data_IF_612247045774
#
_entry.id   IF_612247045774
#
_cell.length_a   1.000
_cell.length_b   1.000
_cell.length_c   1.000
_cell.angle_alpha   90.00
_cell.angle_beta   90.00
_cell.angle_gamma   90.00
#
_symmetry.space_group_name_H-M   'P 1'
#
loop_
_entity.id
_entity.type
_entity.pdbx_description
1 polymer ?
#
# COMPACT_ATOMS: atom_id res chain seq x y z
N UNK A 1 17.35 21.36 18.24
CA UNK A 1 17.04 22.08 16.75
C UNK A 1 16.11 22.27 16.58
N UNK A 2 16.05 23.72 16.37
CA UNK A 2 14.37 23.96 15.46
C UNK A 2 14.14 23.79 14.31
N UNK A 3 12.78 23.40 13.65
CA UNK A 3 12.58 23.11 12.32
C UNK A 3 13.28 24.88 11.26
N UNK A 4 12.63 25.96 12.04
CA UNK A 4 13.58 27.14 11.75
C UNK A 4 15.02 27.37 10.89
N UNK A 5 15.51 26.29 11.25
CA UNK A 5 17.16 26.25 11.66
C UNK A 5 17.36 25.51 10.49
N UNK A 6 16.04 24.63 10.12
CA UNK A 6 16.79 23.37 8.68
C UNK A 6 16.15 24.34 7.13
N UNK A 7 16.55 25.36 6.95
CA UNK A 7 16.00 26.10 6.08
C UNK A 7 14.74 25.84 5.01
N UNK A 8 13.64 25.22 5.33
CA UNK A 8 12.72 25.29 4.93
C UNK A 8 11.91 26.63 4.33
N UNK A 9 10.95 26.60 3.55
CA UNK A 9 10.48 27.71 3.46
C UNK A 9 9.62 28.37 4.01
N UNK A 10 8.90 29.16 4.53
CA UNK A 10 8.33 29.98 5.54
C UNK A 10 6.75 29.17 5.22
N UNK A 11 6.12 29.01 4.14
CA UNK A 11 4.72 28.66 3.92
C UNK A 11 4.72 27.10 4.34
N UNK A 12 5.99 26.46 4.34
CA UNK A 12 5.81 24.87 4.91
C UNK A 12 5.91 24.95 6.13
N UNK A 13 7.29 25.80 7.49
CA UNK A 13 7.55 26.21 8.56
C UNK A 13 5.94 26.58 8.72
N UNK A 14 5.23 27.55 8.51
CA UNK A 14 4.10 27.55 9.06
C UNK A 14 3.03 26.38 9.15
N UNK A 15 2.82 25.74 8.20
CA UNK A 15 2.39 24.90 8.06
C UNK A 15 2.25 23.61 9.11
N UNK A 16 3.79 23.32 9.47
CA UNK A 16 4.15 22.88 10.29
C UNK A 16 4.59 22.96 11.82
N UNK A 17 4.24 24.32 12.01
CA UNK A 17 3.79 24.81 13.44
C UNK A 17 2.35 24.95 13.86
N UNK A 18 1.76 24.93 12.45
CA UNK A 18 -0.12 24.19 12.51
C UNK A 18 -0.52 23.48 12.83
N UNK A 19 0.45 22.27 12.72
CA UNK A 19 0.24 21.01 12.53
C UNK A 19 1.03 19.88 13.81
N UNK A 20 1.43 21.17 15.09
CA UNK A 20 1.73 21.07 16.48
C UNK A 20 3.45 20.48 16.11
N UNK A 21 3.67 20.55 15.15
CA UNK A 21 4.86 19.73 15.17
C UNK A 21 6.32 21.25 16.05
N UNK A 22 7.25 20.75 16.97
CA UNK A 22 7.46 21.88 17.38
C UNK A 22 9.30 21.71 17.34
N UNK A 23 9.25 20.60 17.51
CA UNK A 23 10.98 20.11 16.89
C UNK A 23 11.08 18.97 15.96
N UNK A 24 11.96 18.66 15.24
CA UNK A 24 12.48 17.43 14.33
C UNK A 24 13.00 16.76 14.83
N UNK A 25 12.48 15.36 14.62
CA UNK A 25 12.93 14.15 14.85
C UNK A 25 14.49 13.97 14.58
N UNK A 26 15.37 13.65 15.10
CA UNK A 26 16.65 12.73 14.61
C UNK A 26 16.82 12.64 12.85
N UNK A 27 15.35 12.15 12.06
CA UNK A 27 15.61 11.75 11.11
C UNK A 27 15.56 12.70 10.27
N UNK A 28 14.64 13.90 10.33
CA UNK A 28 14.60 15.01 10.11
C UNK A 28 15.57 15.68 9.57
N UNK A 29 16.08 15.79 11.54
CA UNK A 29 17.14 16.85 11.61
C UNK A 29 18.60 16.92 10.70
N UNK A 30 18.94 15.53 10.46
CA UNK A 30 19.70 14.68 9.43
C UNK A 30 19.59 14.84 8.26
N UNK A 31 18.41 14.51 7.82
CA UNK A 31 18.52 14.12 6.04
C UNK A 31 17.49 15.83 5.78
N UNK A 32 16.88 16.59 6.12
CA UNK A 32 16.30 17.63 5.35
C UNK A 32 17.37 18.48 5.10
N UNK A 33 18.77 18.85 5.58
CA UNK A 33 19.64 19.37 5.03
C UNK A 33 20.09 19.18 3.90
N UNK A 34 20.87 17.61 4.14
CA UNK A 34 21.61 17.50 2.60
C UNK A 34 20.77 17.29 1.62
N UNK A 35 19.30 17.21 1.39
CA UNK A 35 17.96 16.99 0.57
C UNK A 35 17.39 18.81 0.17
N UNK A 36 18.06 19.11 0.79
CA UNK A 36 17.85 21.25 0.74
C UNK A 36 18.78 21.47 -0.03
N UNK A 37 20.48 20.69 -0.04
CA UNK A 37 21.42 20.76 -0.63
C UNK A 37 21.52 19.85 -1.73
N UNK A 38 20.62 19.64 -2.34
CA UNK A 38 20.35 18.64 -3.84
C UNK A 38 21.53 17.61 -3.91
N UNK A 39 21.26 16.70 -2.47
CA UNK A 39 22.47 15.45 -2.92
C UNK A 39 21.57 14.19 -2.57
N UNK A 40 21.66 13.58 -3.52
CA UNK A 40 20.63 11.78 -3.06
C UNK A 40 20.59 11.63 -2.11
N UNK A 41 19.66 10.59 -1.15
CA UNK A 41 20.07 10.14 0.24
C UNK A 41 19.35 8.69 0.21
N UNK A 42 20.07 8.57 1.40
CA UNK A 42 19.59 7.15 1.24
C UNK A 42 18.98 7.38 3.24
N UNK A 43 17.86 7.13 3.47
CA UNK A 43 17.67 7.43 4.85
C UNK A 43 17.35 6.11 5.46
N UNK A 44 18.13 5.44 6.19
CA UNK A 44 17.82 3.92 7.30
C UNK A 44 17.20 4.59 8.18
N UNK A 45 15.58 3.99 8.80
CA UNK A 45 14.74 4.20 10.11
C UNK A 45 13.85 3.59 10.14
N UNK A 46 13.48 2.89 11.21
CA UNK A 46 12.23 2.38 11.83
C UNK A 46 10.70 3.16 11.17
N UNK A 47 9.88 2.36 11.84
CA UNK A 47 8.65 3.26 11.05
C UNK A 47 8.21 4.08 12.10
N UNK A 48 7.29 5.32 11.93
CA UNK A 48 6.98 6.28 12.82
C UNK A 48 8.20 7.12 13.50
N UNK A 49 9.29 7.19 12.95
CA UNK A 49 10.21 8.08 12.80
C UNK A 49 10.87 9.35 12.95
N UNK A 50 9.28 9.54 12.02
CA UNK A 50 9.51 10.92 11.10
C UNK A 50 9.48 10.96 9.50
N UNK A 51 10.04 9.88 9.36
CA UNK A 51 10.46 9.85 7.74
C UNK A 51 9.75 10.31 6.25
N UNK A 52 8.37 10.45 6.28
CA UNK A 52 7.32 10.67 5.64
C UNK A 52 7.84 12.46 5.98
N UNK A 53 7.85 12.78 6.99
CA UNK A 53 8.17 14.83 6.73
C UNK A 53 9.40 14.84 6.24
N UNK A 54 10.66 13.90 6.91
CA UNK A 54 11.87 14.02 6.48
C UNK A 54 12.57 14.19 4.88
N UNK A 55 11.31 13.54 4.04
CA UNK A 55 11.36 13.50 2.78
C UNK A 55 10.58 15.06 1.75
N UNK A 56 9.41 14.81 2.61
CA UNK A 56 8.19 15.69 2.27
C UNK A 56 8.37 17.33 2.16
N UNK A 57 8.96 17.92 3.53
CA UNK A 57 9.16 19.06 3.62
C UNK A 57 9.83 19.62 3.31
N UNK A 58 11.38 19.12 3.20
CA UNK A 58 12.58 19.62 1.97
C UNK A 58 11.86 19.73 0.16
N UNK A 59 11.42 18.49 -0.02
CA UNK A 59 10.73 18.41 -1.43
C UNK A 59 10.14 19.69 -1.58
N UNK A 60 9.06 19.60 -0.57
CA UNK A 60 7.58 20.47 -1.06
C UNK A 60 8.67 22.53 -1.35
N UNK A 61 9.53 22.88 -0.19
CA UNK A 61 10.15 23.61 -0.33
C UNK A 61 10.76 24.27 -1.21
N UNK A 62 11.51 22.92 -2.25
CA UNK A 62 11.90 22.71 -3.20
C UNK A 62 10.27 23.16 -4.37
N UNK A 63 9.51 22.75 -4.59
CA UNK A 63 8.54 22.97 -5.24
C UNK A 63 8.22 24.19 -5.17
N UNK A 64 7.59 24.72 -3.55
CA UNK A 64 7.13 26.22 -3.79
C UNK A 64 7.68 27.28 -4.60
N UNK A 65 9.36 27.21 -4.19
CA UNK A 65 9.87 27.77 -5.60
C UNK A 65 9.32 27.82 -7.16
N UNK A 66 9.61 26.72 -7.23
CA UNK A 66 8.74 26.40 -8.71
C UNK A 66 7.85 26.53 -9.47
N UNK A 67 6.55 26.62 -8.09
CA UNK A 67 5.20 26.43 -8.78
C UNK A 67 4.65 28.19 -8.16
N UNK A 68 5.55 28.51 -7.40
CA UNK A 68 5.36 30.29 -6.88
C UNK A 68 5.82 30.90 -8.17
N UNK A 69 6.15 30.79 -8.94
CA UNK A 69 6.57 31.45 -10.12
C UNK A 69 6.11 31.42 -11.47
N UNK A 70 4.63 30.40 -11.34
CA UNK A 70 4.70 29.79 -12.42
C UNK A 70 4.70 28.96 -13.64
N UNK A 71 5.78 28.99 -13.42
CA UNK A 71 6.68 27.90 -14.91
C UNK A 71 6.30 27.09 -14.35
N UNK A 72 6.27 25.69 -13.61
CA UNK A 72 5.73 24.68 -13.27
C UNK A 72 4.59 24.09 -13.97
N UNK A 73 4.34 23.36 -15.37
CA UNK A 73 3.23 22.96 -15.85
C UNK A 73 3.26 21.44 -15.75
N UNK A 74 3.69 20.56 -15.57
CA UNK A 74 4.45 19.27 -15.56
C UNK A 74 4.07 18.15 -14.19
N UNK A 75 4.53 17.44 -14.24
CA UNK A 75 4.42 16.69 -12.89
C UNK A 75 6.57 16.39 -12.36
N UNK A 76 6.64 16.93 -11.25
CA UNK A 76 8.03 17.78 -10.56
C UNK A 76 8.29 16.28 -9.75
N UNK A 77 7.56 15.77 -8.84
CA UNK A 77 7.92 14.57 -7.86
C UNK A 77 6.99 13.46 -8.13
N UNK A 78 7.27 12.10 -7.73
CA UNK A 78 7.28 11.00 -7.62
C UNK A 78 7.51 10.67 -6.47
N UNK A 79 6.75 10.05 -5.72
CA UNK A 79 6.89 9.19 -5.05
C UNK A 79 6.31 7.68 -4.70
N UNK A 80 7.50 6.62 -4.74
CA UNK A 80 6.22 5.22 -4.61
C UNK A 80 6.64 5.14 -3.18
N UNK A 81 5.16 4.24 -2.91
CA UNK A 81 5.10 3.62 -1.59
C UNK A 81 4.54 1.91 -1.87
N UNK A 82 4.63 1.17 -1.22
CA UNK A 82 4.23 -0.20 -1.27
C UNK A 82 3.08 -0.93 -1.55
N UNK A 83 2.24 0.40 -0.62
CA UNK A 83 0.86 0.07 0.21
C UNK A 83 -0.20 1.24 -0.36
N UNK A 84 -1.42 0.99 -0.77
CA UNK A 84 -2.04 1.67 -0.88
C UNK A 84 -2.25 3.25 0.52
N UNK A 85 -2.65 2.03 1.71
CA UNK A 85 -2.75 3.32 2.55
C UNK A 85 -1.47 3.94 3.20
N UNK A 86 -0.36 3.61 2.89
CA UNK A 86 0.95 4.69 3.22
C UNK A 86 1.11 5.18 2.34
N UNK A 87 0.27 5.25 0.44
CA UNK A 87 0.28 6.42 -0.33
C UNK A 87 -0.85 7.38 0.06
N UNK A 88 -1.93 7.04 0.85
CA UNK A 88 -2.76 7.91 0.91
C UNK A 88 -2.73 8.64 2.92
N UNK A 89 -1.66 8.15 3.31
CA UNK A 89 -1.28 8.86 4.32
C UNK A 89 -0.31 9.61 3.84
N UNK A 90 0.97 9.63 3.43
CA UNK A 90 2.10 10.31 2.61
C UNK A 90 0.97 11.76 1.90
N UNK A 91 -0.24 11.48 1.24
CA UNK A 91 -1.12 12.03 0.98
C UNK A 91 -1.42 13.50 1.87
N UNK A 92 -1.99 12.38 2.93
CA UNK A 92 -2.49 13.88 4.16
C UNK A 92 -1.85 14.40 4.60
N UNK A 93 -0.19 13.86 4.66
CA UNK A 93 1.11 14.50 5.45
C UNK A 93 1.41 15.71 4.13
N UNK A 94 1.13 15.16 2.92
CA UNK A 94 2.02 16.73 1.53
C UNK A 94 0.56 17.25 1.88
N UNK A 95 -0.55 17.00 2.22
CA UNK A 95 -1.74 18.25 1.92
C UNK A 95 -1.57 18.88 3.36
N UNK A 96 -1.33 18.52 4.34
CA UNK A 96 -1.07 19.07 5.67
C UNK A 96 0.32 20.30 5.80
N UNK A 97 1.31 19.53 5.18
CA UNK A 97 2.48 20.67 4.70
C UNK A 97 2.43 21.66 3.76
N UNK A 98 1.88 20.80 2.81
CA UNK A 98 1.62 22.08 1.67
C UNK A 98 0.30 22.70 1.50
N UNK A 99 -0.55 23.07 2.78
CA UNK A 99 -1.99 23.60 2.82
C UNK A 99 -1.66 24.97 2.23
N UNK A 100 -0.38 25.72 2.07
CA UNK A 100 -0.20 27.58 2.29
C UNK A 100 0.08 27.40 0.52
N UNK A 101 0.67 26.08 -0.37
CA UNK A 101 1.25 26.24 -1.72
C UNK A 101 0.06 25.71 -2.93
N UNK A 102 -0.40 26.30 -3.90
CA UNK A 102 -1.52 26.16 -4.56
C UNK A 102 -0.51 24.69 -5.26
N UNK A 103 -0.46 23.49 -4.64
CA UNK A 103 -0.03 22.03 -5.17
C UNK A 103 -1.13 21.04 -5.55
N UNK A 104 -1.16 20.78 -6.34
CA UNK A 104 -1.88 20.22 -7.31
C UNK A 104 -1.11 18.09 -7.02
N UNK A 105 -1.63 17.24 -6.43
CA UNK A 105 -1.55 15.83 -6.07
C UNK A 105 -2.39 14.99 -6.67
N UNK A 106 -2.05 13.69 -7.16
CA UNK A 106 -2.62 12.82 -7.59
C UNK A 106 -2.01 11.40 -7.01
N UNK A 107 -2.85 10.43 -6.31
CA UNK A 107 -2.53 9.40 -5.72
C UNK A 107 -3.15 8.04 -6.58
N UNK A 108 -2.24 7.55 -6.69
CA UNK A 108 -2.34 6.27 -8.19
C UNK A 108 -1.89 5.24 -7.38
N UNK A 109 -3.49 3.72 -7.61
CA UNK A 109 -3.11 2.77 -7.08
C UNK A 109 -4.06 1.52 -7.21
N UNK A 110 -4.07 0.52 -7.15
CA UNK A 110 -4.92 -0.36 -7.50
C UNK A 110 -6.13 -0.83 -6.66
N UNK A 111 -7.10 -1.56 -7.52
CA UNK A 111 -8.25 -2.15 -6.64
C UNK A 111 -9.50 -1.00 -6.23
N UNK A 112 -9.10 0.21 -6.93
CA UNK A 112 -10.15 1.10 -7.03
C UNK A 112 -10.41 1.53 -8.41
N UNK A 113 -11.55 2.06 -8.95
CA UNK A 113 -11.85 2.70 -10.31
C UNK A 113 -10.52 4.02 -10.80
N UNK A 114 -10.24 3.52 -11.62
CA UNK A 114 -8.78 3.91 -12.43
C UNK A 114 -9.27 5.65 -13.23
N UNK A 115 -10.35 5.73 -13.76
CA UNK A 115 -11.00 6.69 -13.84
C UNK A 115 -11.14 8.13 -12.94
N UNK A 116 -10.75 8.16 -11.61
CA UNK A 116 -10.94 9.55 -10.72
C UNK A 116 -9.13 9.74 -11.33
N UNK A 117 -8.53 9.07 -11.37
CA UNK A 117 -6.81 8.56 -11.16
C UNK A 117 -6.30 9.47 -12.58
N UNK A 118 -6.97 8.88 -13.95
CA UNK A 118 -6.43 9.04 -14.95
C UNK A 118 -7.10 10.84 -15.47
N UNK A 119 -8.49 10.74 -14.98
CA UNK A 119 -8.87 12.79 -15.02
C UNK A 119 -7.94 13.63 -14.47
N UNK A 120 -7.37 13.19 -13.13
CA UNK A 120 -6.12 13.38 -11.87
C UNK A 120 -5.00 14.23 -12.74
N UNK A 121 -4.53 12.98 -13.78
CA UNK A 121 -3.36 13.16 -14.17
C UNK A 121 -3.43 13.95 -14.92
N UNK A 122 -4.27 13.84 -15.97
CA UNK A 122 -4.76 14.40 -17.51
C UNK A 122 -4.89 15.92 -16.77
N UNK A 123 -5.42 16.55 -16.22
CA UNK A 123 -5.85 18.16 -15.23
C UNK A 123 -4.08 18.37 -14.88
N UNK A 124 -3.50 17.57 -15.05
CA UNK A 124 -2.16 17.82 -14.44
C UNK A 124 -1.37 18.57 -12.96
N UNK A 125 -0.47 17.51 -12.61
CA UNK A 125 -0.47 17.29 -11.43
C UNK A 125 1.02 18.10 -11.20
N UNK A 126 1.58 18.60 -9.93
CA UNK A 126 2.90 18.41 -9.21
C UNK A 126 3.34 17.33 -8.78
N UNK A 127 2.75 16.64 -8.21
CA UNK A 127 2.98 15.56 -7.51
C UNK A 127 2.27 14.48 -7.51
N UNK A 128 2.78 13.00 -7.77
CA UNK A 128 2.16 11.99 -7.72
C UNK A 128 2.86 10.91 -6.72
N UNK A 129 1.88 10.35 -5.80
CA UNK A 129 2.39 9.63 -4.51
C UNK A 129 1.48 8.14 -5.26
N UNK A 130 2.02 7.07 -5.41
CA UNK A 130 1.85 5.86 -6.19
C UNK A 130 2.44 4.82 -5.70
N UNK A 131 1.49 3.50 -6.33
CA UNK A 131 2.22 2.50 -5.98
C UNK A 131 2.38 1.64 -7.36
N UNK A 132 3.54 0.82 -6.99
CA UNK A 132 4.29 0.79 -8.18
C UNK A 132 3.33 -0.01 -9.78
N UNK A 133 2.42 -0.78 -9.15
CA UNK A 133 1.95 -1.46 -10.30
C UNK A 133 0.95 -0.75 -10.66
N UNK A 134 -0.09 0.34 -10.28
CA UNK A 134 -0.65 1.17 -10.73
C UNK A 134 -0.32 1.73 -11.69
N UNK A 135 0.79 2.82 -11.36
CA UNK A 135 1.36 3.25 -11.94
C UNK A 135 2.16 2.75 -13.23
N UNK A 136 2.72 1.84 -13.34
CA UNK A 136 3.42 1.15 -14.44
C UNK A 136 2.64 0.96 -15.27
N UNK A 137 1.01 0.63 -15.26
CA UNK A 137 0.19 0.59 -15.75
C UNK A 137 -0.17 1.72 -16.60
N UNK A 138 -0.59 2.76 -15.92
CA UNK A 138 -1.16 3.90 -16.36
C UNK A 138 0.04 4.79 -17.27
N UNK A 139 1.46 4.36 -16.89
CA UNK A 139 2.85 5.04 -18.22
C UNK A 139 2.55 4.13 -19.34
N UNK A 140 2.42 3.01 -18.75
CA UNK A 140 2.47 2.19 -20.28
C UNK A 140 1.35 3.00 -21.63
N UNK A 141 0.22 3.07 -20.74
CA UNK A 141 -1.13 4.16 -21.45
C UNK A 141 -0.89 5.26 -21.74
N UNK A 142 0.38 5.81 -21.24
CA UNK A 142 0.68 6.90 -21.45
C UNK A 142 -0.33 8.32 -20.83
N UNK A 143 -0.68 7.89 -19.57
CA UNK A 143 -1.78 8.69 -18.78
C UNK A 143 -1.16 9.72 -17.53
N UNK A 144 0.65 9.31 -17.57
CA UNK A 144 1.20 9.82 -16.56
C UNK A 144 2.31 10.55 -17.26
N UNK A 145 3.08 11.87 -17.46
CA UNK A 145 3.70 12.24 -17.98
C UNK A 145 4.85 12.66 -16.81
N UNK A 146 6.44 12.36 -17.19
CA UNK A 146 7.10 12.56 -15.95
C UNK A 146 8.35 13.25 -16.90
N UNK A 147 7.97 14.13 -17.70
CA UNK A 147 9.20 14.77 -18.69
C UNK A 147 10.02 15.45 -17.90
N UNK A 148 9.12 16.71 -16.89
CA UNK A 148 9.44 17.11 -15.95
C UNK A 148 10.21 17.01 -14.40
N UNK A 149 9.72 15.67 -14.22
CA UNK A 149 10.57 15.33 -12.71
C UNK A 149 11.93 15.42 -12.14
N UNK A 150 11.87 16.17 -11.45
CA UNK A 150 13.04 16.40 -10.63
C UNK A 150 13.16 15.45 -9.58
N UNK A 151 12.18 15.05 -8.70
CA UNK A 151 12.46 13.94 -7.26
C UNK A 151 12.05 13.22 -7.25
N UNK A 152 12.69 12.09 -7.22
CA UNK A 152 11.85 10.17 -6.87
C UNK A 152 12.47 10.37 -5.46
N UNK A 153 11.11 9.84 -4.79
CA UNK A 153 11.17 9.34 -3.53
C UNK A 153 10.81 7.94 -3.85
N UNK A 154 11.82 6.69 -2.95
CA UNK A 154 10.99 5.92 -2.96
C UNK A 154 10.57 5.40 -1.29
N UNK A 155 9.64 5.17 -0.75
CA UNK A 155 9.61 4.97 0.87
C UNK A 155 9.17 3.74 0.96
N UNK A 156 9.85 3.29 2.22
CA UNK A 156 9.64 1.91 2.57
C UNK A 156 10.35 0.48 1.48
N UNK A 157 11.29 1.04 0.88
CA UNK A 157 11.77 0.43 -0.46
C UNK A 157 12.32 -0.96 0.22
N UNK A 158 12.50 -2.04 1.64
CA UNK A 158 12.83 -3.07 1.56
C UNK A 158 11.70 -3.71 1.52
N UNK A 159 10.26 -2.92 1.66
CA UNK A 159 8.92 -3.63 1.67
C UNK A 159 8.61 -3.41 0.51
N UNK A 160 8.89 -3.01 0.06
CA UNK A 160 8.38 -2.56 -2.00
C UNK A 160 9.15 -4.43 -2.46
N UNK A 161 10.42 -4.37 -2.05
CA UNK A 161 11.07 -5.56 -2.41
C UNK A 161 10.81 -6.99 -2.00
N UNK A 162 10.12 -6.95 -1.03
CA UNK A 162 9.48 -7.76 -0.08
C UNK A 162 7.72 -8.20 -0.78
N UNK A 163 7.55 -7.70 -1.59
CA UNK A 163 5.91 -7.33 -2.36
C UNK A 163 6.54 -7.48 -3.73
N UNK A 164 7.68 -7.84 -3.61
CA UNK A 164 8.08 -8.62 -5.46
C UNK A 164 8.17 -7.10 -6.37
N UNK A 165 7.90 -5.68 -6.00
CA UNK A 165 7.74 -4.72 -6.67
C UNK A 165 9.59 -4.40 -7.82
N UNK A 166 10.47 -4.96 -7.18
CA UNK A 166 11.62 -4.81 -7.89
C UNK A 166 11.22 -4.50 -9.18
N UNK A 167 11.06 -5.48 -10.06
CA UNK A 167 10.39 -5.26 -11.64
C UNK A 167 10.05 -3.87 -11.89
N UNK A 168 9.01 -3.89 -11.46
CA UNK A 168 7.94 -2.32 -11.92
C UNK A 168 8.88 -1.13 -11.35
N UNK A 169 9.41 -0.80 -10.44
CA UNK A 169 10.08 -0.01 -9.54
C UNK A 169 11.33 0.02 -10.91
N UNK A 170 12.78 -0.64 -11.65
CA UNK A 170 13.30 -0.94 -12.36
C UNK A 170 12.61 -0.12 -13.70
N UNK A 171 11.62 -0.58 -13.89
CA UNK A 171 11.00 -0.20 -15.25
C UNK A 171 10.31 1.31 -15.09
N UNK A 172 9.62 1.48 -14.18
CA UNK A 172 9.59 3.18 -14.11
C UNK A 172 10.70 3.88 -14.32
N UNK A 173 11.86 3.99 -13.29
CA UNK A 173 13.00 4.84 -13.32
C UNK A 173 14.05 4.62 -14.01
N UNK A 174 13.64 3.75 -14.84
CA UNK A 174 14.43 3.71 -16.05
C UNK A 174 13.56 4.73 -17.53
N UNK A 175 12.17 4.83 -17.47
CA UNK A 175 11.24 6.07 -18.03
C UNK A 175 11.75 7.01 -17.02
N UNK A 176 11.89 7.36 -16.22
CA UNK A 176 11.93 9.07 -15.62
C UNK A 176 13.19 9.68 -16.18
N UNK A 177 13.61 10.83 -16.57
CA UNK A 177 14.55 11.68 -16.40
C UNK A 177 16.08 11.42 -16.11
N UNK A 178 17.12 11.18 -16.69
CA UNK A 178 18.05 10.94 -15.51
C UNK A 178 18.79 12.07 -14.74
N UNK A 179 18.74 12.90 -14.89
CA UNK A 179 18.77 14.37 -14.02
C UNK A 179 18.08 14.36 -13.31
N UNK A 180 17.74 13.89 -11.79
CA UNK A 180 16.71 13.74 -10.90
C UNK A 180 17.52 14.13 -9.65
N UNK A 181 17.10 14.17 -8.34
CA UNK A 181 17.05 14.09 -7.02
C UNK A 181 17.31 12.75 -6.67
N UNK A 182 17.16 11.67 -6.27
CA UNK A 182 16.99 10.31 -6.04
C UNK A 182 16.57 9.63 -4.20
N UNK A 183 15.65 10.01 -3.67
CA UNK A 183 15.60 9.70 -1.84
C UNK A 183 14.97 8.24 -1.94
N UNK A 184 15.86 7.70 -1.14
CA UNK A 184 15.82 6.13 -0.96
C UNK A 184 15.40 5.92 0.90
N UNK A 185 13.89 5.65 1.40
CA UNK A 185 14.03 5.52 2.84
C UNK A 185 13.83 3.95 2.73
N UNK A 186 14.08 3.28 3.79
CA UNK A 186 13.77 1.78 4.17
C UNK A 186 14.61 1.75 5.73
N UNK A 187 13.32 0.98 6.29
CA UNK A 187 13.55 0.52 7.91
C UNK A 187 14.98 -0.57 8.04
N UNK A 188 15.62 -1.51 7.17
CA UNK A 188 16.72 -2.01 6.93
C UNK A 188 17.44 -1.72 5.75
N UNK A 189 19.02 -2.36 5.93
CA UNK A 189 19.71 -1.70 4.66
C UNK A 189 20.39 -3.56 4.31
N UNK A 190 19.18 -3.82 3.26
CA UNK A 190 20.17 -5.28 2.79
C UNK A 190 20.49 -5.12 1.46
N UNK A 191 21.48 -6.10 0.98
CA UNK A 191 22.40 -6.19 0.02
C UNK A 191 21.58 -5.90 -1.39
N UNK A 192 20.26 -6.43 -1.19
CA UNK A 192 19.05 -5.67 -2.17
C UNK A 192 18.57 -4.37 -2.10
N UNK A 193 18.26 -3.95 -1.36
CA UNK A 193 18.72 -2.03 -1.25
C UNK A 193 19.59 -1.64 -1.39
N UNK A 194 20.68 -2.01 -1.04
CA UNK A 194 22.50 -1.18 -1.38
C UNK A 194 22.67 -1.86 -3.22
N UNK A 195 22.50 -2.73 -3.88
CA UNK A 195 22.29 -2.58 -4.86
C UNK A 195 21.50 -2.14 -5.97
N UNK A 196 19.88 -1.61 -5.23
CA UNK A 196 19.12 -0.63 -5.56
C UNK A 196 19.63 0.83 -6.03
N UNK A 197 20.07 0.98 -5.10
CA UNK A 197 20.76 2.71 -4.17
C UNK A 197 21.74 2.75 -5.70
N UNK A 198 22.63 1.92 -5.73
CA UNK A 198 23.85 2.06 -6.97
C UNK A 198 23.08 2.54 -8.15
N UNK A 199 21.81 1.39 -8.55
CA UNK A 199 21.09 1.25 -9.47
C UNK A 199 20.51 2.79 -9.97
N UNK A 200 19.72 3.10 -8.73
CA UNK A 200 18.91 4.69 -8.93
C UNK A 200 19.61 6.13 -8.41
N UNK A 201 20.69 6.18 -7.28
CA UNK A 201 20.77 7.07 -7.02
C UNK A 201 22.91 7.45 -7.57
N UNK A 202 23.00 8.74 -7.20
CA UNK A 202 24.47 9.14 -7.44
C UNK A 202 24.97 9.93 -6.34
N UNK A 203 26.37 9.07 -6.18
CA UNK A 203 26.83 9.42 -4.66
C UNK A 203 26.17 10.27 -3.56
N UNK A 204 25.05 9.17 -2.88
CA UNK A 204 23.82 9.37 -2.02
C UNK A 204 24.97 9.53 -0.91
N UNK A 205 23.95 10.61 -0.02
CA UNK A 205 24.46 10.56 1.57
C UNK A 205 23.71 9.85 2.41
N UNK A 206 24.32 9.08 3.01
CA UNK A 206 23.61 8.30 4.11
C UNK A 206 23.54 8.74 5.44
N UNK A 207 21.97 8.50 6.09
CA UNK A 207 21.89 8.97 7.05
C UNK A 207 20.79 7.68 8.18
N UNK A 208 21.46 7.19 8.52
CA UNK A 208 20.77 6.26 9.84
C UNK A 208 20.61 6.64 11.14
N UNK A 209 19.82 6.29 11.53
CA UNK A 209 19.17 6.61 13.06
C UNK A 209 18.87 5.30 13.48
N UNK A 210 19.34 5.19 14.20
CA UNK A 210 19.25 3.44 15.34
C UNK A 210 20.41 3.12 15.16
N UNK A 211 20.29 1.40 15.72
CA UNK A 211 21.50 0.41 15.20
C UNK A 211 20.77 -0.34 14.33
N UNK A 212 21.18 -1.07 13.41
CA UNK A 212 20.89 -1.69 12.64
C UNK A 212 20.05 -2.92 12.77
N UNK A 213 19.88 -3.44 14.11
CA UNK A 213 19.06 -4.73 14.18
C UNK A 213 18.37 -4.92 15.94
N UNK A 214 18.17 -3.44 16.18
CA UNK A 214 17.58 -3.31 17.41
C UNK A 214 15.93 -3.40 17.73
N UNK A 215 15.03 -4.31 17.69
CA UNK A 215 13.66 -4.46 17.59
C UNK A 215 13.32 -3.39 18.92
N UNK A 216 12.83 -2.31 18.79
CA UNK A 216 12.22 -1.07 19.50
C UNK A 216 12.57 -1.85 20.97
N UNK A 217 13.92 -0.89 21.95
CA UNK A 217 14.37 -0.97 23.01
C UNK A 217 12.86 -1.10 23.51
N UNK A 218 12.36 -0.10 23.42
CA UNK A 218 10.84 0.36 24.05
C UNK A 218 9.49 -0.51 23.93
N UNK A 219 9.94 -1.58 23.44
CA UNK A 219 9.12 -2.91 22.96
C UNK A 219 9.32 -3.98 23.85
N UNK A 220 8.27 -4.42 24.97
CA UNK A 220 8.53 -5.75 26.12
C UNK A 220 8.04 -6.75 25.04
N UNK A 221 8.80 -7.80 24.82
CA UNK A 221 8.78 -9.42 24.05
C UNK A 221 8.59 -10.18 24.83
N UNK A 222 7.37 -11.29 24.73
CA UNK A 222 6.50 -11.97 25.52
C UNK A 222 6.57 -13.27 24.23
N UNK A 223 6.71 -14.43 24.64
CA UNK A 223 6.74 -15.48 24.25
C UNK A 223 5.94 -16.41 25.14
N UNK A 224 4.54 -17.21 24.28
CA UNK A 224 3.86 -17.96 25.00
C UNK A 224 3.53 -19.46 24.44
N UNK A 225 3.48 -20.45 24.42
CA UNK A 225 4.17 -21.70 23.94
C UNK A 225 3.26 -21.95 23.88
N UNK A 226 1.99 -22.63 23.33
CA UNK A 226 1.09 -22.98 23.40
C UNK A 226 0.64 -23.93 22.12
N UNK A 227 -0.35 -25.22 22.21
CA UNK A 227 -0.85 -26.23 21.29
C UNK A 227 -1.55 -24.92 20.05
N UNK A 228 -1.41 -25.54 18.93
CA UNK A 228 -2.37 -24.57 18.09
C UNK A 228 -3.86 -24.79 17.85
N UNK A 229 -4.62 -25.89 18.63
CA UNK A 229 -5.63 -26.12 18.82
C UNK A 229 -6.36 -25.08 20.35
N UNK A 230 -5.13 -24.38 20.62
CA UNK A 230 -5.83 -23.37 22.12
C UNK A 230 -4.98 -21.94 21.51
N UNK A 231 -4.43 -22.05 20.81
CA UNK A 231 -4.32 -20.31 20.18
C UNK A 231 -5.36 -19.24 20.47
N UNK A 232 -6.55 -19.26 20.15
CA UNK A 232 -7.94 -18.62 19.97
C UNK A 232 -8.57 -19.17 21.36
N UNK A 233 -8.30 -19.94 22.62
CA UNK A 233 -8.95 -19.53 23.71
C UNK A 233 -7.80 -18.79 24.93
N UNK A 234 -6.26 -18.93 24.38
CA UNK A 234 -5.45 -18.44 25.14
C UNK A 234 -5.58 -16.68 24.76
N UNK A 235 -5.67 -16.27 23.35
CA UNK A 235 -6.29 -14.94 23.03
C UNK A 235 -7.48 -14.30 23.58
N UNK A 236 -8.67 -14.60 23.60
CA UNK A 236 -9.41 -14.72 24.32
C UNK A 236 -9.08 -14.29 25.73
N UNK A 237 -8.58 -15.33 26.51
CA UNK A 237 -7.95 -15.17 27.72
C UNK A 237 -7.46 -13.92 28.16
N UNK A 238 -6.60 -13.87 27.42
CA UNK A 238 -5.42 -12.62 27.32
C UNK A 238 -6.59 -11.08 27.19
N UNK A 239 -6.77 -11.14 26.26
CA UNK A 239 -7.80 -10.08 25.99
C UNK A 239 -8.61 -9.68 27.20
N UNK A 240 -8.43 -10.56 28.10
CA UNK A 240 -9.54 -9.67 29.45
C UNK A 240 -8.99 -9.31 30.00
N UNK A 241 -7.72 -8.98 30.25
CA UNK A 241 -6.82 -8.36 31.25
C UNK A 241 -6.92 -6.59 30.51
N UNK A 242 -7.07 -5.90 31.62
CA UNK A 242 -7.38 -4.03 31.08
C UNK A 242 -6.25 -3.52 30.03
N UNK A 243 -5.34 -4.50 30.01
CA UNK A 243 -3.62 -3.27 29.99
C UNK A 243 -4.08 -3.63 28.09
N UNK A 244 -4.78 -5.02 27.91
CA UNK A 244 -5.06 -4.80 26.31
C UNK A 244 -6.12 -4.26 25.70
N UNK A 245 -6.10 -3.10 25.72
CA UNK A 245 -7.14 -2.35 24.98
C UNK A 245 -7.31 -2.00 23.82
N UNK A 246 -5.84 -1.76 22.91
CA UNK A 246 -5.57 -1.59 21.79
C UNK A 246 -4.89 -2.69 20.85
N UNK A 247 -5.32 -3.45 20.36
CA UNK A 247 -4.78 -4.80 19.92
C UNK A 247 -4.39 -5.18 18.47
N UNK A 248 -3.37 -5.60 17.77
CA UNK A 248 -3.45 -5.58 16.45
C UNK A 248 -2.78 -6.88 16.48
N UNK A 249 -3.60 -7.82 15.79
CA UNK A 249 -3.21 -9.53 16.37
C UNK A 249 -2.95 -9.65 14.24
N UNK A 250 -1.71 -10.44 14.02
CA UNK A 250 -1.23 -11.20 13.01
C UNK A 250 -1.60 -12.41 12.86
N UNK A 251 -2.28 -12.91 11.58
CA UNK A 251 -2.49 -14.00 11.34
C UNK A 251 -1.75 -14.36 9.81
N UNK A 252 -1.11 -15.49 9.63
CA UNK A 252 -0.56 -15.53 8.17
C UNK A 252 -1.34 -15.11 6.89
N UNK A 253 -2.73 -16.00 7.12
CA UNK A 253 -3.41 -16.07 6.12
C UNK A 253 -4.53 -15.41 6.46
N UNK A 254 -5.41 -14.84 4.97
CA UNK A 254 -6.42 -14.23 5.13
C UNK A 254 -7.59 -14.66 5.54
N UNK A 255 -7.86 -16.15 5.34
CA UNK A 255 -8.91 -16.98 5.87
C UNK A 255 -9.14 -17.03 7.47
N UNK A 256 -7.34 -17.32 7.84
CA UNK A 256 -7.26 -17.94 9.25
C UNK A 256 -8.08 -16.22 9.96
N UNK A 257 -7.48 -14.71 9.43
CA UNK A 257 -7.88 -14.11 9.95
C UNK A 257 -9.66 -13.67 9.75
N UNK A 258 -10.65 -13.91 9.09
CA UNK A 258 -11.73 -14.01 9.31
C UNK A 258 -12.00 -14.78 10.20
N UNK A 259 -11.70 -16.02 10.16
CA UNK A 259 -12.40 -17.10 11.16
C UNK A 259 -11.70 -16.45 12.63
N UNK A 260 -10.27 -16.12 12.89
CA UNK A 260 -9.95 -15.66 14.14
C UNK A 260 -11.42 -14.57 14.53
N UNK A 261 -11.13 -13.43 13.85
CA UNK A 261 -12.37 -12.67 13.75
C UNK A 261 -13.76 -12.90 14.36
N UNK A 262 -14.08 -13.46 13.59
CA UNK A 262 -15.87 -14.06 13.96
C UNK A 262 -15.30 -14.90 15.41
N UNK A 263 -14.18 -15.92 16.13
CA UNK A 263 -14.16 -17.03 17.12
C UNK A 263 -14.45 -15.22 18.61
N UNK A 264 -13.63 -14.39 17.53
CA UNK A 264 -13.30 -13.03 18.65
C UNK A 264 -14.76 -12.41 18.67
N UNK A 265 -15.54 -12.08 17.89
CA UNK A 265 -17.04 -11.78 18.06
C UNK A 265 -17.32 -12.63 19.22
N UNK A 266 -17.62 -13.99 18.55
CA UNK A 266 -18.53 -14.39 19.29
C UNK A 266 -18.17 -14.78 21.12
N UNK A 267 -17.37 -14.07 21.32
CA UNK A 267 -16.52 -14.43 22.75
C UNK A 267 -16.90 -12.36 23.06
N UNK A 268 -17.46 -11.98 22.25
CA UNK A 268 -17.96 -10.47 22.82
C UNK A 268 -16.66 -9.97 22.35
N UNK A 269 -15.46 -9.95 21.88
CA UNK A 269 -14.58 -8.55 21.83
C UNK A 269 -15.13 -8.25 20.39
N UNK A 270 -14.97 -7.07 20.40
CA UNK A 270 -15.21 -5.67 19.50
C UNK A 270 -14.17 -6.27 18.47
N UNK A 271 -14.32 -6.73 17.05
CA UNK A 271 -13.14 -6.95 16.14
C UNK A 271 -13.45 -6.51 14.60
N UNK A 272 -12.22 -6.20 14.18
CA UNK A 272 -12.15 -5.76 12.62
C UNK A 272 -11.38 -6.75 12.13
N UNK A 273 -11.37 -6.87 10.68
CA UNK A 273 -10.46 -7.78 9.82
C UNK A 273 -9.58 -6.18 8.65
N UNK A 274 -8.29 -6.64 8.42
CA UNK A 274 -7.66 -6.35 7.57
C UNK A 274 -7.05 -7.11 6.72
N UNK A 275 -7.14 -7.36 5.41
CA UNK A 275 -6.46 -8.24 4.80
C UNK A 275 -7.04 -7.99 2.95
N UNK A 276 -6.61 -8.93 2.18
CA UNK A 276 -6.34 -8.36 0.95
C UNK A 276 -7.93 -8.57 0.37
N UNK A 277 -8.60 -9.54 0.80
CA UNK A 277 -9.83 -9.75 0.39
C UNK A 277 -10.86 -9.30 0.59
N UNK A 278 -10.51 -7.79 1.92
CA UNK A 278 -11.84 -6.62 2.07
C UNK A 278 -11.40 -5.51 0.86
N UNK A 279 -12.34 -5.00 0.12
CA UNK A 279 -12.34 -3.50 -0.44
C UNK A 279 -11.61 -2.84 0.32
N UNK A 280 -11.56 -1.73 -0.61
CA UNK A 280 -10.64 -0.66 0.09
C UNK A 280 -11.20 0.63 1.10
N UNK A 281 -12.65 0.41 0.70
CA UNK A 281 -13.80 1.18 1.57
C UNK A 281 -13.46 0.50 3.10
N UNK A 282 -13.63 -1.03 2.70
CA UNK A 282 -14.01 -1.65 4.04
C UNK A 282 -12.92 -1.76 4.85
N UNK A 283 -11.38 -1.49 4.05
CA UNK A 283 -10.50 -1.59 5.22
C UNK A 283 -9.72 -0.39 5.85
N UNK A 284 -10.56 0.95 4.88
CA UNK A 284 -10.00 2.11 5.63
C UNK A 284 -11.31 2.59 6.75
N UNK A 285 -12.44 1.50 6.29
CA UNK A 285 -13.81 1.95 7.63
C UNK A 285 -12.92 0.82 8.97
N UNK A 286 -12.24 -0.57 9.01
CA UNK A 286 -11.62 -0.94 9.60
C UNK A 286 -10.49 -0.39 10.48
N UNK A 287 -9.79 0.26 9.68
CA UNK A 287 -8.51 1.22 10.08
C UNK A 287 -9.15 2.59 10.93
N UNK A 288 -10.27 2.76 10.57
CA UNK A 288 -11.29 4.12 11.11
C UNK A 288 -11.36 3.51 12.13
N UNK A 289 -12.35 2.57 12.41
CA UNK A 289 -12.92 2.32 13.30
C UNK A 289 -11.83 1.64 14.96
N UNK A 290 -11.04 1.21 14.39
CA UNK A 290 -9.91 0.84 15.06
C UNK A 290 -9.09 2.01 15.75
N UNK A 291 -9.24 3.27 14.97
CA UNK A 291 -8.35 4.29 15.48
C UNK A 291 -8.85 4.70 16.37
N UNK A 292 -10.40 5.20 16.31
CA UNK A 292 -11.50 5.91 16.97
C UNK A 292 -11.65 4.80 18.32
N UNK A 293 -11.29 4.07 18.31
CA UNK A 293 -11.77 3.11 19.34
C UNK A 293 -12.93 2.09 19.34
N UNK A 294 -13.26 2.04 18.22
CA UNK A 294 -14.67 1.20 17.96
C UNK A 294 -14.65 -0.43 18.27
N UNK A 295 -13.49 -0.58 17.72
CA UNK A 295 -13.32 -1.88 17.88
C UNK A 295 -11.62 -2.00 18.83
N UNK A 296 -12.09 -2.74 19.78
CA UNK A 296 -10.30 -2.77 20.31
C UNK A 296 -9.58 -3.68 19.50
N UNK A 297 -9.69 -5.26 18.77
CA UNK A 297 -9.09 -5.70 18.36
C UNK A 297 -9.06 -5.25 16.95
N UNK A 298 -7.65 -5.59 15.87
CA UNK A 298 -7.84 -5.80 14.42
C UNK A 298 -6.99 -6.48 13.81
N UNK A 299 -7.40 -7.68 13.69
CA UNK A 299 -6.32 -9.07 12.90
C UNK A 299 -6.56 -9.02 11.02
N UNK A 300 -4.97 -8.85 11.21
CA UNK A 300 -4.43 -8.39 10.20
C UNK A 300 -3.88 -9.35 9.53
N UNK A 301 -3.36 -9.46 7.99
CA UNK A 301 -2.16 -10.32 7.59
C UNK A 301 -1.16 -9.02 7.57
N UNK A 302 0.22 -9.55 7.27
CA UNK A 302 1.15 -9.00 6.86
C UNK A 302 1.21 -7.94 5.96
N UNK A 303 0.81 -8.10 4.80
CA UNK A 303 1.05 -7.28 3.67
C UNK A 303 -0.12 -6.46 3.93
N UNK A 304 -1.51 -6.52 4.56
CA UNK A 304 -2.44 -5.83 4.79
C UNK A 304 -2.38 -4.73 5.98
N UNK A 305 -1.60 -5.21 7.13
CA UNK A 305 -1.24 -4.59 8.17
C UNK A 305 0.31 -3.16 7.84
N UNK A 306 1.07 -4.11 7.08
CA UNK A 306 2.07 -2.95 6.23
C UNK A 306 1.67 -1.96 6.18
N UNK A 307 2.89 -0.45 7.02
CA UNK A 307 2.01 0.69 6.64
C UNK A 307 1.06 1.61 7.81
N UNK A 308 0.59 0.64 8.32
CA UNK A 308 -0.86 1.23 9.30
C UNK A 308 -0.30 1.84 10.19
N UNK A 309 -0.27 3.38 9.82
CA UNK A 309 -0.25 4.52 11.29
C UNK A 309 -1.17 4.42 12.06
N UNK A 310 -0.87 4.13 12.79
CA UNK A 310 -2.31 4.07 14.03
C UNK A 310 -1.37 4.00 15.47
N UNK A 311 -1.28 5.12 15.74
CA UNK A 311 -0.59 5.11 17.32
C UNK A 311 -1.47 5.13 18.36
N UNK A 312 -1.34 4.57 19.81
CA UNK A 312 -1.79 4.00 20.45
C UNK A 312 -1.78 2.53 20.51
N UNK A 313 -1.51 1.78 19.89
CA UNK A 313 -1.26 0.34 19.94
C UNK A 313 -0.48 -0.24 21.31
N UNK A 314 -1.40 -0.87 21.98
CA UNK A 314 -1.06 -1.29 23.42
C UNK A 314 -0.02 -2.66 23.40
N UNK A 315 -1.03 -3.76 22.52
CA UNK A 315 -0.33 -4.59 22.23
C UNK A 315 -0.28 -5.05 20.76
N UNK A 316 0.97 -5.87 20.10
CA UNK A 316 0.94 -6.45 19.07
C UNK A 316 1.16 -7.64 19.30
N UNK A 317 0.01 -8.91 18.77
CA UNK A 317 -0.03 -10.11 18.93
C UNK A 317 0.17 -11.29 18.00
N UNK A 318 1.62 -11.48 17.42
CA UNK A 318 1.91 -12.72 16.95
C UNK A 318 0.77 -13.85 16.85
N UNK A 319 -0.49 -14.08 16.43
CA UNK A 319 -1.00 -15.21 16.88
C UNK A 319 -0.52 -16.33 15.71
N UNK A 320 0.23 -16.28 14.63
CA UNK A 320 0.61 -16.94 13.77
C UNK A 320 2.21 -16.60 13.68
N UNK A 321 3.10 -16.86 14.61
CA UNK A 321 4.48 -16.67 14.28
C UNK A 321 5.27 -16.53 13.00
N UNK A 322 5.60 -15.22 12.21
CA UNK A 322 6.43 -14.94 11.72
C UNK A 322 7.24 -15.84 10.97
N UNK A 323 7.76 -15.91 9.61
CA UNK A 323 8.41 -16.95 8.85
C UNK A 323 9.93 -16.63 8.29
N UNK A 324 9.93 -14.96 9.23
CA UNK A 324 10.99 -14.32 8.77
C UNK A 324 11.18 -13.19 9.61
N UNK A 325 12.53 -12.94 10.06
CA UNK A 325 12.73 -12.38 11.39
C UNK A 325 12.67 -10.70 10.66
N UNK A 326 12.54 -10.15 9.77
CA UNK A 326 12.20 -8.87 9.21
C UNK A 326 10.98 -8.65 9.49
N UNK A 327 10.10 -9.87 9.19
CA UNK A 327 8.28 -9.81 9.68
C UNK A 327 8.37 -9.02 11.14
N UNK A 328 8.99 -10.03 11.95
CA UNK A 328 8.43 -9.70 13.19
C UNK A 328 9.17 -8.50 13.91
N UNK A 329 10.61 -8.17 13.44
CA UNK A 329 10.46 -6.53 13.01
C UNK A 329 9.29 -5.22 13.41
N UNK A 330 9.09 -5.75 12.01
CA UNK A 330 8.11 -4.82 11.08
C UNK A 330 6.51 -4.94 11.95
N UNK A 331 6.28 -6.12 12.69
CA UNK A 331 5.08 -6.61 13.24
C UNK A 331 5.18 -5.45 14.63
N UNK A 332 6.09 -5.99 15.47
CA UNK A 332 6.53 -5.25 16.39
C UNK A 332 6.51 -3.92 16.79
N UNK A 333 6.87 -3.11 15.70
CA UNK A 333 7.51 -2.19 15.49
C UNK A 333 5.87 -1.16 15.30
N UNK A 334 4.79 -1.75 15.19
CA UNK A 334 3.22 -0.92 15.39
C UNK A 334 3.18 -0.47 16.67
N UNK A 335 3.73 -1.19 18.05
CA UNK A 335 3.34 -0.70 19.47
C UNK A 335 4.76 -0.05 19.86
N UNK A 336 4.61 0.52 20.91
CA UNK A 336 6.32 1.34 21.49
C UNK A 336 6.49 2.52 20.56
N UNK A 337 5.61 3.28 20.20
CA UNK A 337 5.78 4.71 19.05
C UNK A 337 5.69 5.86 19.88
N UNK A 338 6.48 6.90 19.51
CA UNK A 338 6.55 8.00 20.44
C UNK A 338 6.42 7.99 21.72
N UNK A 339 8.19 7.11 21.82
CA UNK A 339 8.24 7.03 23.60
C UNK A 339 7.34 6.32 24.55
N UNK A 340 5.84 5.83 23.82
CA UNK A 340 5.15 4.93 24.70
C UNK A 340 5.77 3.42 24.59
N UNK A 341 5.55 2.85 25.80
CA UNK A 341 6.11 1.69 25.99
C UNK A 341 4.62 0.52 25.38
N UNK A 342 5.14 -0.51 24.61
CA UNK A 342 4.24 -1.85 24.08
C UNK A 342 4.52 -2.98 24.27
N UNK A 343 3.46 -3.80 24.33
CA UNK A 343 3.64 -4.93 24.45
C UNK A 343 3.99 -6.37 23.41
N UNK A 344 4.97 -6.67 23.10
CA UNK A 344 4.62 -7.63 21.73
C UNK A 344 4.70 -9.33 21.91
N UNK A 345 3.15 -9.68 22.04
CA UNK A 345 3.23 -11.61 22.55
C UNK A 345 3.64 -12.02 21.14
N UNK A 346 3.60 -12.87 21.26
CA UNK A 346 4.22 -13.89 20.17
C UNK A 346 3.79 -15.68 20.89
N UNK A 347 2.65 -16.15 20.00
CA UNK A 347 1.99 -17.53 19.95
C UNK A 347 3.33 -18.35 19.33
N UNK A 348 3.54 -19.43 19.95
CA UNK A 348 4.91 -20.28 19.25
C UNK A 348 4.27 -21.48 19.39
N UNK A 349 4.25 -22.71 18.31
CA UNK A 349 3.89 -23.81 18.67
C UNK A 349 5.24 -24.82 18.58
N UNK A 350 4.94 -25.55 19.08
CA UNK A 350 6.13 -27.18 18.69
C UNK A 350 7.17 -26.65 17.20
N UNK A 351 6.23 -26.54 15.78
CA UNK A 351 6.94 -26.24 14.87
C UNK A 351 7.12 -25.23 14.58
N UNK A 352 6.94 -24.01 15.50
CA UNK A 352 7.82 -22.86 15.16
C UNK A 352 9.23 -22.30 16.04
N UNK A 353 9.27 -23.20 16.67
CA UNK A 353 10.58 -23.24 17.62
C UNK A 353 12.11 -23.10 16.90
N UNK A 354 12.07 -23.45 15.63
CA UNK A 354 13.06 -22.95 14.60
C UNK A 354 13.50 -21.85 13.66
N UNK A 355 12.06 -21.49 13.64
CA UNK A 355 11.86 -20.03 13.70
C UNK A 355 12.28 -18.48 14.79
N UNK A 356 11.73 -19.47 15.99
CA UNK A 356 11.80 -18.48 17.40
C UNK A 356 13.80 -18.56 17.39
N UNK A 357 14.24 -19.91 17.21
CA UNK A 357 15.69 -19.89 17.29
C UNK A 357 16.55 -18.78 16.67
N UNK A 358 15.97 -18.55 15.31
CA UNK A 358 16.51 -18.03 14.21
C UNK A 358 16.29 -16.24 14.45
N UNK A 359 15.33 -15.90 15.29
CA UNK A 359 14.48 -14.99 15.80
C UNK A 359 15.87 -14.12 17.03
N UNK A 360 15.98 -14.99 17.73
CA UNK A 360 16.51 -15.17 18.69
C UNK A 360 18.12 -14.73 18.94
N UNK A 361 18.47 -15.78 17.94
CA UNK A 361 20.07 -15.10 17.02
C UNK A 361 20.47 -14.01 16.57
N UNK A 362 18.92 -13.29 16.25
CA UNK A 362 19.07 -12.27 15.37
C UNK A 362 19.01 -10.54 16.66
N UNK A 363 17.96 -11.46 17.30
CA UNK A 363 18.44 -10.27 18.53
C UNK A 363 18.94 -9.74 19.22
N UNK A 364 19.97 -11.40 19.23
CA UNK A 364 21.56 -11.05 20.00
C UNK A 364 21.23 -11.67 21.24
N UNK A 365 19.45 -12.22 21.88
CA UNK A 365 18.84 -12.22 23.52
C UNK A 365 18.09 -13.47 23.04
N UNK A 366 17.57 -14.23 23.89
CA UNK A 366 16.50 -14.95 24.08
C UNK A 366 15.16 -13.78 24.59
N UNK A 367 14.12 -14.53 23.91
CA UNK A 367 12.37 -14.06 24.57
C UNK A 367 12.32 -14.17 25.56
N UNK A 368 11.75 -13.69 26.50
CA UNK A 368 10.70 -14.00 27.94
C UNK A 368 9.91 -15.14 27.36
N UNK A 369 9.83 -16.38 28.41
CA UNK A 369 8.91 -17.19 28.24
C UNK A 369 7.66 -16.90 29.11
N UNK A 370 6.20 -16.60 28.80
CA UNK A 370 5.55 -16.34 30.08
C UNK A 370 4.56 -18.03 29.32
N UNK A 371 3.37 -17.85 30.85
CA UNK A 371 2.69 -19.01 30.85
C UNK A 371 1.26 -17.63 31.55
N UNK A 372 0.29 -17.70 30.72
CA UNK A 372 -1.05 -17.28 31.44
C UNK A 372 -1.51 -17.65 33.05
N UNK A 373 -1.59 -17.11 33.54
CA UNK A 373 -2.16 -17.33 34.87
C UNK A 373 -3.74 -17.18 34.39
N UNK A 374 -4.31 -18.74 35.62
CA UNK A 374 -5.09 -19.13 35.47
C UNK A 374 -5.80 -19.44 34.02
N UNK A 375 -5.03 -20.07 32.66
CA UNK A 375 -5.33 -20.73 31.73
C UNK A 375 -5.04 -22.13 31.52
N UNK A 376 -6.01 -22.39 31.21
CA UNK A 376 -5.71 -24.32 31.25
C UNK A 376 -5.15 -24.82 30.27
N UNK A 377 -4.05 -24.98 30.19
CA UNK A 377 -2.99 -25.31 28.85
C UNK A 377 -3.65 -27.10 28.67
N UNK A 378 -4.17 -27.44 29.58
CA UNK A 378 -4.49 -29.29 29.32
C UNK A 378 -5.84 -29.30 28.79
N UNK A 379 -6.43 -28.35 28.28
CA UNK A 379 -8.00 -28.00 27.64
C UNK A 379 -8.26 -28.89 26.33
N UNK A 380 -8.59 -29.89 26.01
CA UNK A 380 -8.87 -30.46 24.51
C UNK A 380 -10.12 -29.59 24.24
N UNK A 381 -9.65 -29.08 23.01
CA UNK A 381 -10.69 -28.12 22.65
C UNK A 381 -11.52 -29.34 21.51
N UNK A 382 -13.14 -29.47 21.46
CA UNK A 382 -13.39 -30.61 20.28
C UNK A 382 -13.03 -29.90 19.02
N UNK A 383 -12.22 -30.52 18.31
CA UNK A 383 -12.42 -30.29 16.51
C UNK A 383 -13.97 -30.00 16.13
N UNK A 384 -14.32 -28.86 15.86
CA UNK A 384 -15.54 -28.22 15.04
C UNK A 384 -14.86 -28.30 13.87
N UNK A 385 -15.33 -29.77 13.35
CA UNK A 385 -15.59 -29.71 11.95
C UNK A 385 -16.58 -29.11 11.54
N UNK A 386 -15.79 -28.17 10.66
CA UNK A 386 -16.47 -27.01 9.82
C UNK A 386 -16.95 -27.81 8.83
N UNK A 387 -18.61 -27.99 8.46
CA UNK A 387 -19.26 -28.39 7.44
C UNK A 387 -19.02 -27.52 6.25
N UNK A 388 -17.80 -28.37 5.45
CA UNK A 388 -18.26 -27.47 3.96
C UNK A 388 -19.44 -27.54 3.13
N UNK A 389 -19.53 -26.34 2.83
CA UNK A 389 -20.47 -25.93 2.24
C UNK A 389 -20.41 -27.05 1.24
N UNK A 390 -21.55 -28.51 1.15
CA UNK A 390 -21.61 -29.48 0.09
C UNK A 390 -22.27 -28.77 -1.04
N UNK A 391 -21.18 -28.70 -2.27
CA UNK A 391 -21.53 -28.24 -3.34
C UNK A 391 -22.78 -29.36 -3.79
N UNK A 392 -24.04 -28.38 -4.45
CA UNK A 392 -24.76 -28.83 -4.99
C UNK A 392 -24.21 -29.97 -6.00
N UNK A 393 -24.72 -30.90 -5.23
CA UNK A 393 -24.34 -32.53 -7.04
C UNK A 393 -25.66 -32.07 -7.79
N UNK A 394 -24.93 -31.89 -9.08
CA UNK A 394 -26.15 -31.57 -10.29
C UNK A 394 -26.65 -32.89 -9.93
N UNK A 395 -28.28 -32.57 -9.91
CA UNK A 395 -28.72 -33.97 -10.13
C UNK A 395 -28.78 -34.77 -11.71
N UNK A 396 -27.90 -35.46 -11.49
CA UNK A 396 -28.41 -36.56 -12.55
C UNK A 396 -29.49 -36.91 -13.56
N UNK A 397 -30.35 -36.48 -14.39
CA UNK A 397 -31.46 -36.54 -15.09
C UNK A 397 -31.17 -38.21 -15.44
N UNK A 398 -32.05 -38.50 -14.90
CA UNK A 398 -32.74 -39.88 -14.87
C UNK A 398 -32.72 -40.47 -16.74
N UNK A 399 -31.56 -40.87 -17.48
CA UNK A 399 -32.17 -42.04 -18.45
C UNK A 399 -33.52 -42.27 -18.15
N UNK A 400 -34.57 -42.53 -19.16
CA UNK A 400 -35.29 -43.68 -19.04
C UNK A 400 -34.83 -44.70 -19.61
N UNK A 401 -35.08 -45.85 -19.64
CA UNK A 401 -35.08 -47.16 -19.87
C UNK A 401 -35.22 -47.49 -21.38
N UNK A 402 -33.50 -47.77 -21.40
CA UNK A 402 -33.58 -48.09 -23.14
C UNK A 402 -34.09 -49.89 -23.44
N UNK A 403 -35.01 -49.39 -24.83
CA UNK A 403 -35.02 -51.26 -24.95
C UNK A 403 -34.15 -51.50 -25.98
N UNK A 404 -34.22 -53.47 -25.80
CA UNK A 404 -33.17 -54.50 -25.65
C UNK A 404 -33.03 -54.26 -27.66
N UNK A 405 -31.77 -54.17 -28.28
CA UNK A 405 -31.85 -54.37 -29.81
C UNK A 405 -31.24 -56.00 -29.59
N UNK A 406 -31.68 -57.21 -30.60
CA UNK A 406 -31.43 -57.96 -30.34
C UNK A 406 -29.70 -58.36 -31.68
N UNK A 407 -29.03 -59.29 -31.33
CA UNK A 407 -27.69 -59.33 -32.22
C UNK A 407 -27.58 -59.66 -33.49
N UNK A 408 -26.91 -59.33 -34.14
CA UNK A 408 -26.89 -59.58 -35.40
C UNK A 408 -25.19 -60.25 -35.28
N UNK A 409 -24.92 -61.48 -36.03
CA UNK A 409 -23.59 -62.28 -36.13
C UNK A 409 -22.62 -61.53 -37.36
N UNK A 410 -21.31 -62.04 -37.22
CA UNK A 410 -20.86 -62.41 -37.63
C UNK A 410 -20.06 -61.38 -39.21
N UNK A 411 -19.03 -61.94 -39.31
CA UNK A 411 -17.69 -62.51 -39.34
C UNK A 411 -16.44 -61.46 -40.22
N UNK A 412 -15.52 -62.34 -38.77
CA UNK A 412 -14.06 -62.89 -39.90
C UNK A 412 -13.46 -61.49 -40.95
N UNK A 413 -12.16 -61.36 -40.68
CA UNK A 413 -11.02 -61.63 -41.36
C UNK A 413 -9.61 -60.57 -41.54
N UNK A 414 -8.69 -61.24 -41.02
CA UNK A 414 -7.34 -60.61 -41.42
C UNK A 414 -6.29 -59.40 -42.03
N UNK A 415 -5.61 -59.29 -41.24
CA UNK A 415 -4.13 -58.25 -41.46
C UNK A 415 -3.30 -58.57 -42.43
N UNK A 416 -2.33 -58.37 -42.46
CA UNK A 416 -1.92 -56.64 -42.64
C UNK A 416 -1.00 -57.19 -44.29
N UNK A 417 0.26 -56.21 -44.58
CA UNK A 417 1.02 -55.84 -44.06
C UNK A 417 1.71 -54.56 -45.16
N UNK A 418 2.27 -53.38 -44.43
CA UNK A 418 3.77 -53.13 -44.33
C UNK A 418 3.49 -51.93 -45.65
N UNK A 419 4.66 -50.87 -45.82
CA UNK A 419 5.58 -50.68 -46.64
C UNK A 419 5.47 -49.06 -47.80
N UNK A 420 6.70 -48.34 -46.82
CA UNK A 420 7.00 -47.81 -47.65
C UNK A 420 7.03 -45.90 -47.76
N UNK A 421 7.85 -45.36 -47.42
CA UNK A 421 8.39 -44.21 -47.61
C UNK A 421 8.90 -44.24 -49.22
N UNK A 422 8.74 -43.14 -49.89
CA UNK A 422 9.86 -42.01 -49.69
C UNK A 422 9.39 -40.91 -50.22
N UNK A 423 10.50 -39.40 -49.91
CA UNK A 423 10.60 -38.59 -50.43
C UNK A 423 10.43 -37.46 -51.90
N UNK A 424 10.84 -36.80 -51.88
CA UNK A 424 11.20 -35.58 -52.89
C UNK A 424 9.41 -35.08 -53.99
N UNK A 425 9.44 -33.78 -54.33
CA UNK A 425 10.60 -32.74 -54.49
C UNK A 425 9.43 -31.73 -54.79
N UNK A 426 9.87 -30.53 -54.96
CA UNK A 426 9.97 -29.22 -56.00
C UNK A 426 8.80 -28.57 -56.71
N UNK A 427 9.39 -27.35 -56.21
CA UNK A 427 8.69 -26.10 -57.13
C UNK A 427 7.91 -25.30 -57.84
N UNK A 428 7.98 -24.23 -57.53
CA UNK A 428 7.02 -23.64 -58.31
C UNK A 428 5.95 -22.45 -58.08
N UNK A 429 6.68 -21.02 -57.58
CA UNK A 429 5.91 -19.95 -57.85
C UNK A 429 5.28 -19.63 -59.67
N UNK A 430 4.52 -18.87 -59.92
CA UNK A 430 4.86 -17.56 -60.59
C UNK A 430 3.19 -17.08 -59.98
N UNK A 431 3.62 -15.85 -60.60
CA UNK A 431 3.32 -14.30 -60.20
C UNK A 431 1.95 -14.18 -61.69
N UNK A 432 1.44 -13.35 -61.18
CA UNK A 432 0.60 -12.36 -62.10
C UNK A 432 -0.36 -11.55 -61.47
N UNK A 433 -0.44 -10.21 -61.72
CA UNK A 433 -0.45 -9.30 -62.43
C UNK A 433 -2.29 -8.88 -62.50
N UNK A 434 -3.32 -8.29 -62.39
CA UNK A 434 -3.47 -6.67 -62.56
C UNK A 434 -4.88 -6.07 -62.32
N UNK A 435 -4.85 -5.25 -62.22
CA UNK A 435 -5.76 -4.03 -62.43
C UNK A 435 -6.83 -3.81 -62.14
N UNK A 436 -6.98 -2.75 -61.63
CA UNK A 436 -8.19 -1.26 -62.52
C UNK A 436 -8.69 -0.72 -61.32
N UNK A 437 -8.75 0.80 -61.06
CA UNK A 437 -9.06 1.70 -61.03
C UNK A 437 -10.11 2.05 -61.91
N UNK A 438 -11.16 2.68 -61.56
CA UNK A 438 -11.35 4.07 -62.22
C UNK A 438 -12.04 5.12 -61.04
N UNK A 439 -11.61 6.35 -61.08
CA UNK A 439 -12.09 7.69 -60.38
C UNK A 439 -13.21 8.17 -60.76
N UNK A 440 -14.05 8.58 -59.95
CA UNK A 440 -15.18 10.55 -60.91
C UNK A 440 -15.64 10.96 -59.55
N UNK A 441 -14.70 11.86 -58.81
CA UNK A 441 -15.03 13.35 -58.87
C UNK A 441 -16.36 14.39 -58.96
N UNK A 442 -16.31 15.11 -58.88
CA UNK A 442 -16.91 16.52 -58.60
C UNK A 442 -17.93 16.37 -57.56
N UNK A 443 -18.15 17.85 -56.44
CA UNK A 443 -17.36 19.23 -57.16
C UNK A 443 -18.49 20.27 -55.86
N UNK A 444 -17.94 21.08 -55.10
CA UNK A 444 -17.58 22.51 -55.63
C UNK A 444 -18.96 22.79 -54.37
N UNK A 445 -18.43 23.76 -53.86
CA UNK A 445 -19.57 25.10 -53.35
C UNK A 445 -19.16 25.45 -51.60
N UNK A 446 -18.21 26.31 -51.62
CA UNK A 446 -18.85 27.33 -50.56
C UNK A 446 -19.39 28.52 -51.28
N UNK A 447 -19.90 29.78 -50.71
CA UNK A 447 -18.87 30.86 -49.88
C UNK A 447 -20.11 31.30 -48.67
N UNK A 448 -19.78 32.11 -47.93
CA UNK A 448 -20.43 33.77 -47.56
C UNK A 448 -20.94 33.41 -46.17
N UNK A 449 -20.56 34.61 -45.28
CA UNK A 449 -21.22 35.28 -44.02
C UNK A 449 -22.16 36.33 -44.78
N UNK A 450 -22.94 37.29 -44.27
CA UNK A 450 -22.68 38.07 -43.16
C UNK A 450 -23.93 38.42 -42.23
N UNK A 451 -23.35 39.20 -41.25
CA UNK A 451 -23.58 40.55 -40.59
C UNK A 451 -24.86 40.77 -40.11
N UNK A 452 -24.81 41.00 -38.33
CA UNK A 452 -25.63 42.54 -38.25
C UNK A 452 -26.76 42.29 -37.63
N UNK A 453 -27.27 42.94 -36.26
CA UNK A 453 -28.35 43.14 -36.27
C UNK A 453 -28.68 43.18 -34.39
N UNK A 454 -28.00 44.48 -33.78
CA UNK A 454 -28.49 44.70 -32.25
C UNK A 454 -30.13 44.96 -32.38
N UNK A 455 -29.78 44.41 -30.45
CA UNK A 455 -31.07 45.52 -30.19
C UNK A 455 -31.36 44.78 -28.68
N UNK A 456 -30.66 46.02 -27.63
CA UNK A 456 -31.38 46.01 -26.49
C UNK A 456 -32.85 45.69 -25.72
N UNK A 457 -32.59 46.01 -24.41
CA UNK A 457 -33.88 46.33 -23.76
C UNK A 457 -33.44 44.72 -22.42
N UNK A 458 -33.23 45.40 -21.30
CA UNK A 458 -33.47 46.22 -20.05
C UNK A 458 -34.36 45.43 -19.12
N UNK A 459 -34.24 44.72 -18.17
CA UNK A 459 -35.17 45.14 -17.10
C UNK A 459 -34.69 44.92 -15.55
N UNK A 460 -34.04 45.63 -14.86
CA UNK A 460 -33.96 46.08 -13.51
C UNK A 460 -35.07 45.19 -13.02
N UNK A 461 -35.14 44.56 -11.51
CA UNK A 461 -35.55 44.58 -10.07
C UNK A 461 -34.70 44.11 -9.26
N UNK A 462 -34.11 45.16 -8.34
CA UNK A 462 -34.40 45.05 -7.00
C UNK A 462 -34.13 43.90 -5.89
N UNK A 463 -33.09 43.91 -5.17
CA UNK A 463 -33.00 44.00 -3.78
C UNK A 463 -34.26 44.26 -2.32
N UNK A 464 -34.15 43.54 -1.42
CA UNK A 464 -33.57 44.30 -0.54
C UNK A 464 -32.98 43.54 0.80
N UNK A 465 -31.84 44.05 1.24
CA UNK A 465 -31.11 43.87 2.07
C UNK A 465 -32.30 43.44 3.44
N UNK A 466 -31.84 42.61 4.67
CA UNK A 466 -31.89 42.89 5.74
C UNK A 466 -30.93 42.36 6.60
N UNK A 467 -30.41 43.30 7.62
CA UNK A 467 -29.24 43.09 8.57
C UNK A 467 -30.28 42.14 10.17
N UNK A 468 -29.33 41.19 11.09
CA UNK A 468 -29.62 41.68 12.25
C UNK A 468 -28.81 40.72 13.11
N UNK A 469 -27.31 40.98 13.29
CA UNK A 469 -27.11 41.01 14.91
C UNK A 469 -27.80 40.08 15.54
N UNK A 470 -27.00 39.32 16.32
CA UNK A 470 -27.64 39.04 17.75
C UNK A 470 -25.30 38.01 18.19
N UNK A 471 -24.90 39.14 19.13
CA UNK A 471 -24.00 38.91 19.99
C UNK A 471 -24.41 37.82 21.01
N UNK A 472 -23.47 36.90 21.80
CA UNK A 472 -24.03 36.72 22.73
C UNK A 472 -22.47 36.62 23.11
N UNK A 473 -21.81 36.92 24.17
CA UNK A 473 -20.64 36.73 24.93
C UNK A 473 -21.29 35.60 25.95
N UNK A 474 -20.12 34.61 26.56
CA UNK A 474 -19.99 34.18 27.77
C UNK A 474 -18.65 33.87 27.54
N UNK A 475 -18.33 34.59 29.02
CA UNK A 475 -16.64 34.29 29.90
C UNK A 475 -16.89 33.43 31.13
N UNK A 476 -15.82 33.22 31.84
CA UNK A 476 -15.57 31.81 32.01
C UNK A 476 -15.86 31.97 33.81
N UNK A 477 -15.61 30.29 34.11
CA UNK A 477 -15.27 29.89 35.51
C UNK A 477 -14.54 28.72 35.15
#
# INVERSE_FOLDING_TARGET
MSFSALGLDPKILQAVKEAGYTEPTPIQAAAIPPILAGHDLIGIAQTGTGKTAAFTLPMLTKLAAAIGDGRQRGTCALVLAPTRELVLQIEENVKAYGKHLPLRVATVFGGVGEHPQINALRAGTHLIIACPGRLMDLMQRRYADFSQLQYLVLDEADRMLDMGFLPSIRQIVRSLPQKRQTLLFSATLSKEIETLTHEFQHAPKTVQIGRRSNPAETVTQLVYEVPKSLKTSLLVHLLKEPAMDMVLVFTRMKHAADRLARQLEQNGVKTATLHSNRSQNQRLRALKDFKDGAVSVLVATDIAARGIDVDGISHVVNYDFPMHVEDYVHRIGRTGRAHAVGDAISFVTPEDHGELRALERFIGRGIVRKRAEGFNYAQVVPHVVEDRPRHPQQRGQSRGPQRPQRPQHSSSQSRPPQGGRPQHGGGGRPQSQGGGRPQQQHGGGRPAEPASGNREGGNERHFPSRSSSHVRRFSPR
#
